data_IF_109836504103
#
_entry.id   IF_109836504103
#
_cell.length_a   1.000
_cell.length_b   1.000
_cell.length_c   1.000
_cell.angle_alpha   90.00
_cell.angle_beta   90.00
_cell.angle_gamma   90.00
#
_symmetry.space_group_name_H-M   'P 1'
#
loop_
_entity.id
_entity.type
_entity.pdbx_description
1 polymer ?
#
# COMPACT_ATOMS: atom_id res chain seq x y z
N UNK A 1 12.41 -20.41 16.19
CA UNK A 1 11.94 -21.04 15.08
C UNK A 1 11.11 -22.85 15.56
N UNK A 2 11.64 -23.51 15.67
CA UNK A 2 11.04 -25.02 15.90
C UNK A 2 9.94 -25.30 16.81
N UNK A 3 9.68 -24.47 18.20
CA UNK A 3 8.44 -24.27 19.22
C UNK A 3 7.08 -23.52 18.07
N UNK A 4 7.95 -22.99 17.10
CA UNK A 4 6.74 -21.60 16.34
C UNK A 4 6.24 -22.77 14.95
N UNK A 5 6.88 -23.30 14.57
CA UNK A 5 6.66 -24.15 13.28
C UNK A 5 5.58 -25.21 14.16
N UNK A 6 6.02 -25.02 15.34
CA UNK A 6 5.36 -26.68 15.93
C UNK A 6 4.20 -26.59 16.46
N UNK A 7 3.99 -24.97 17.23
CA UNK A 7 2.65 -24.50 17.53
C UNK A 7 1.66 -24.09 16.04
N UNK A 8 2.40 -24.23 15.17
CA UNK A 8 1.62 -23.84 13.75
C UNK A 8 0.86 -25.08 12.74
N UNK A 9 1.64 -26.11 13.46
CA UNK A 9 1.82 -27.27 13.16
C UNK A 9 0.36 -27.99 13.71
N UNK A 10 0.59 -27.97 15.02
CA UNK A 10 -0.79 -28.14 16.20
C UNK A 10 -1.97 -27.36 15.88
N UNK A 11 -1.55 -26.06 15.69
CA UNK A 11 -2.92 -25.08 14.93
C UNK A 11 -3.71 -25.95 13.67
N UNK A 12 -2.93 -26.58 12.75
CA UNK A 12 -3.59 -27.20 11.54
C UNK A 12 -4.11 -28.52 11.86
N UNK A 13 -3.98 -28.95 12.38
CA UNK A 13 -4.10 -30.26 13.14
C UNK A 13 -5.15 -30.32 14.20
N UNK A 14 -5.62 -28.79 14.59
CA UNK A 14 -7.00 -28.45 14.79
C UNK A 14 -6.89 -28.18 16.82
N UNK A 15 -5.83 -28.26 17.02
CA UNK A 15 -5.11 -27.95 18.41
C UNK A 15 -5.91 -26.76 19.25
N UNK A 16 -6.56 -27.50 20.27
CA UNK A 16 -6.93 -25.67 20.82
C UNK A 16 -5.27 -24.57 21.88
N UNK A 17 -5.74 -23.70 21.88
CA UNK A 17 -4.63 -22.74 22.35
C UNK A 17 -3.75 -23.33 23.51
N UNK A 18 -4.36 -23.74 24.37
CA UNK A 18 -4.40 -24.39 26.07
C UNK A 18 -3.32 -25.32 25.74
N UNK A 19 -3.43 -26.47 24.26
CA UNK A 19 -3.25 -27.71 24.10
C UNK A 19 -1.46 -27.27 23.29
N UNK A 20 -1.58 -26.40 22.40
CA UNK A 20 -0.40 -26.02 22.02
C UNK A 20 0.35 -25.39 23.29
N UNK A 21 0.23 -24.88 24.11
CA UNK A 21 0.30 -23.98 24.92
C UNK A 21 1.21 -24.72 26.16
N UNK A 22 0.43 -25.91 26.14
CA UNK A 22 1.43 -27.60 26.98
C UNK A 22 2.73 -28.10 25.95
N UNK A 23 2.56 -28.15 25.04
CA UNK A 23 3.34 -28.67 23.95
C UNK A 23 4.97 -28.20 23.96
N UNK A 24 4.16 -26.57 23.72
CA UNK A 24 5.76 -25.30 23.34
C UNK A 24 5.76 -24.96 24.68
N UNK A 25 5.65 -24.87 25.44
CA UNK A 25 5.59 -23.70 27.21
C UNK A 25 5.43 -22.73 26.75
N UNK A 26 4.79 -21.53 25.47
CA UNK A 26 4.58 -20.49 25.55
C UNK A 26 3.04 -20.57 26.12
N UNK A 27 2.69 -18.93 26.56
CA UNK A 27 1.60 -18.43 27.25
C UNK A 27 0.86 -18.72 26.19
N UNK A 28 -1.30 -19.30 26.44
CA UNK A 28 -2.17 -18.77 25.79
C UNK A 28 -2.23 -17.78 25.30
N UNK A 29 -1.72 -16.74 26.14
CA UNK A 29 -1.72 -14.82 25.78
C UNK A 29 -1.43 -14.42 24.16
N UNK A 30 0.02 -15.51 24.28
CA UNK A 30 1.39 -15.30 23.34
C UNK A 30 1.09 -16.01 22.12
N UNK A 31 0.57 -17.00 22.34
CA UNK A 31 0.17 -17.98 20.85
C UNK A 31 -1.07 -17.59 20.28
N UNK A 32 -2.32 -16.64 20.91
CA UNK A 32 -3.21 -15.81 20.55
C UNK A 32 -2.72 -14.25 19.56
N UNK A 33 -1.96 -14.11 20.34
CA UNK A 33 -1.47 -12.35 20.15
C UNK A 33 -0.53 -12.94 18.70
N UNK A 34 0.56 -13.51 18.64
CA UNK A 34 0.56 -14.45 17.52
C UNK A 34 0.25 -14.88 16.51
N UNK A 35 -0.92 -15.57 16.68
CA UNK A 35 -1.83 -16.09 15.93
C UNK A 35 -2.66 -15.02 15.21
N UNK A 36 -3.32 -13.72 15.73
CA UNK A 36 -4.03 -13.02 15.34
C UNK A 36 -3.37 -11.69 14.69
N UNK A 37 -2.31 -11.74 14.80
CA UNK A 37 -1.27 -10.43 13.87
C UNK A 37 -0.40 -11.19 12.89
N UNK A 38 -0.56 -12.32 13.09
CA UNK A 38 0.18 -13.49 11.46
C UNK A 38 -0.76 -13.13 10.47
N UNK A 39 -1.37 -12.29 9.84
CA UNK A 39 -1.70 -12.60 8.16
C UNK A 39 -1.03 -12.31 7.48
N UNK A 40 0.66 -12.12 7.84
CA UNK A 40 2.00 -12.25 7.21
C UNK A 40 2.65 -12.84 7.42
N UNK A 41 2.65 -14.00 8.11
CA UNK A 41 3.10 -15.13 8.54
C UNK A 41 4.30 -15.66 7.94
N UNK A 42 4.55 -15.34 6.27
CA UNK A 42 6.30 -15.64 5.50
C UNK A 42 6.46 -14.46 5.93
N UNK A 43 6.19 -12.95 5.73
CA UNK A 43 7.24 -12.14 6.04
C UNK A 43 7.92 -11.75 7.35
N UNK A 44 6.98 -12.19 8.51
CA UNK A 44 7.28 -12.05 9.92
C UNK A 44 8.60 -13.61 10.25
N UNK A 45 8.39 -14.52 9.51
CA UNK A 45 9.40 -15.75 9.40
C UNK A 45 10.28 -15.50 8.86
N UNK A 46 10.38 -14.84 7.80
CA UNK A 46 11.76 -14.35 6.94
C UNK A 46 12.66 -13.70 7.37
N UNK A 47 11.81 -12.85 8.05
CA UNK A 47 12.32 -11.30 8.68
C UNK A 47 13.48 -12.24 9.77
N UNK A 48 12.69 -13.25 10.67
CA UNK A 48 13.59 -13.43 11.97
C UNK A 48 14.11 -14.95 11.82
N UNK A 49 14.11 -15.60 10.32
CA UNK A 49 15.52 -16.36 9.92
C UNK A 49 16.63 -15.47 9.25
N UNK A 50 16.78 -14.53 8.96
CA UNK A 50 17.29 -13.88 8.13
C UNK A 50 18.47 -13.13 8.66
N UNK A 51 17.87 -12.64 10.13
CA UNK A 51 18.63 -12.27 10.89
C UNK A 51 18.81 -12.58 11.99
N UNK A 52 18.26 -14.20 12.33
CA UNK A 52 18.33 -14.79 13.11
C UNK A 52 18.14 -14.46 14.62
N UNK A 53 17.17 -13.54 14.93
CA UNK A 53 16.21 -12.76 15.78
C UNK A 53 14.62 -13.31 15.90
N UNK A 54 14.39 -14.16 16.79
CA UNK A 54 12.57 -14.29 16.65
C UNK A 54 12.54 -13.46 17.47
N UNK A 55 12.62 -12.06 17.94
CA UNK A 55 11.92 -11.48 18.41
C UNK A 55 11.40 -10.04 17.44
N UNK A 56 11.77 -10.44 16.43
CA UNK A 56 11.66 -9.58 15.04
C UNK A 56 9.68 -10.04 14.77
N UNK A 57 9.54 -11.40 15.27
CA UNK A 57 7.95 -11.38 15.20
C UNK A 57 7.00 -10.76 15.85
N UNK A 58 7.50 -10.29 17.07
CA UNK A 58 6.53 -9.79 18.22
C UNK A 58 6.92 -8.13 18.23
N UNK A 59 8.31 -8.08 18.01
CA UNK A 59 8.88 -6.29 18.59
C UNK A 59 8.47 -5.68 17.58
N UNK A 60 7.69 -4.86 16.94
CA UNK A 60 7.87 -3.57 16.09
C UNK A 60 8.75 -2.54 15.93
N UNK A 61 9.35 -2.41 17.26
CA UNK A 61 10.40 -1.35 16.95
C UNK A 61 11.54 -1.47 16.33
N UNK A 62 12.04 -3.49 16.87
CA UNK A 62 13.34 -4.08 16.30
C UNK A 62 12.57 -4.73 14.70
N UNK A 63 12.06 -4.84 14.00
CA UNK A 63 11.18 -4.71 12.71
C UNK A 63 11.25 -3.34 12.31
N UNK A 64 11.10 -2.20 12.67
CA UNK A 64 11.48 -1.04 11.97
C UNK A 64 12.56 -0.99 11.70
N UNK A 65 13.68 -1.03 12.82
CA UNK A 65 15.55 -0.82 13.06
C UNK A 65 15.50 -1.65 11.44
N UNK A 66 15.16 -3.56 11.97
CA UNK A 66 15.67 -4.16 10.44
C UNK A 66 15.18 -3.85 8.90
N UNK A 67 14.14 -2.97 9.09
CA UNK A 67 13.81 -2.44 7.52
C UNK A 67 14.20 -1.36 7.17
N UNK A 68 14.61 -0.29 8.03
CA UNK A 68 15.60 0.92 7.66
C UNK A 68 17.26 -0.18 7.10
N UNK A 69 17.51 -1.07 8.12
CA UNK A 69 19.16 -1.76 7.18
C UNK A 69 18.88 -2.58 6.07
N UNK A 70 17.86 -2.71 5.70
CA UNK A 70 17.49 -3.80 4.55
C UNK A 70 17.22 -3.05 3.43
N UNK A 71 16.78 -1.34 3.49
CA UNK A 71 16.21 -0.37 2.96
C UNK A 71 17.42 0.12 2.42
N UNK A 72 18.55 0.55 3.15
CA UNK A 72 19.93 0.94 3.40
C UNK A 72 20.89 -0.28 2.60
N UNK A 73 20.84 -1.53 2.51
CA UNK A 73 21.10 -3.06 1.81
C UNK A 73 20.93 -3.07 0.53
N UNK A 74 19.31 -2.83 -0.04
CA UNK A 74 19.26 -2.87 -1.36
C UNK A 74 19.04 -1.25 -1.93
N UNK A 75 19.44 -0.17 -1.76
CA UNK A 75 19.88 1.04 -2.03
C UNK A 75 21.72 0.61 -2.30
N UNK A 76 22.34 0.11 -1.37
CA UNK A 76 23.72 -0.11 -1.56
C UNK A 76 24.09 -1.09 -2.73
N UNK A 77 22.91 -2.14 -3.23
CA UNK A 77 23.00 -3.16 -4.02
C UNK A 77 22.39 -2.54 -5.37
N UNK A 78 21.84 -1.07 -5.48
CA UNK A 78 21.52 -0.51 -6.65
C UNK A 78 22.21 0.66 -7.06
N UNK A 79 23.70 0.81 -6.63
CA UNK A 79 24.60 1.60 -6.05
C UNK A 79 24.03 3.13 -5.92
N UNK A 80 22.92 3.58 -4.90
CA UNK A 80 22.53 4.82 -4.57
C UNK A 80 22.79 4.90 -3.18
N UNK A 81 22.63 6.16 -3.22
CA UNK A 81 23.37 6.59 -1.95
C UNK A 81 21.92 6.84 -0.70
N UNK A 82 22.10 6.73 0.33
CA UNK A 82 21.52 6.76 1.23
C UNK A 82 19.99 7.73 1.10
N UNK A 83 20.32 8.86 1.23
CA UNK A 83 18.93 10.04 0.72
C UNK A 83 18.53 10.20 -0.92
N UNK A 84 19.23 9.00 -1.66
CA UNK A 84 18.28 8.99 -2.58
C UNK A 84 17.12 8.30 -2.68
N UNK A 85 15.74 8.63 -3.31
CA UNK A 85 14.51 8.21 -3.07
C UNK A 85 14.55 6.65 -4.22
N UNK A 86 14.06 6.19 -3.74
CA UNK A 86 13.92 4.74 -4.40
C UNK A 86 12.79 3.96 -4.46
N UNK A 87 11.67 4.37 -3.80
CA UNK A 87 10.21 3.57 -2.95
C UNK A 87 9.14 4.67 -3.14
N UNK A 88 8.88 4.16 -4.29
CA UNK A 88 7.78 5.56 -4.15
C UNK A 88 6.28 4.75 -4.34
N UNK A 89 4.94 5.27 -3.69
CA UNK A 89 3.67 5.07 -4.26
C UNK A 89 3.45 5.59 -5.53
N UNK A 90 2.69 5.04 -6.06
CA UNK A 90 1.60 5.55 -7.46
C UNK A 90 0.65 6.48 -6.90
N UNK A 91 -0.40 6.68 -5.96
CA UNK A 91 -1.15 7.74 -5.30
C UNK A 91 -0.09 8.65 -4.51
N UNK A 92 0.93 8.37 -4.56
CA UNK A 92 1.97 9.61 -3.87
C UNK A 92 2.12 10.78 -5.46
N UNK A 93 2.76 9.35 -6.46
CA UNK A 93 3.00 10.37 -7.63
C UNK A 93 1.60 10.97 -8.41
N UNK A 94 0.37 10.58 -8.35
CA UNK A 94 -0.40 11.06 -8.69
C UNK A 94 -1.35 12.26 -8.17
N UNK A 95 -0.67 12.68 -6.72
CA UNK A 95 -0.77 13.72 -5.77
C UNK A 95 0.16 15.23 -6.49
N UNK A 96 0.85 14.87 -7.47
CA UNK A 96 1.73 15.93 -7.87
C UNK A 96 0.54 16.92 -8.48
N UNK A 97 -0.43 16.49 -9.07
CA UNK A 97 -1.46 17.36 -9.15
C UNK A 97 -2.63 17.64 -8.26
N UNK A 98 -2.34 17.36 -7.36
CA UNK A 98 -2.20 18.35 -6.12
C UNK A 98 -2.25 19.59 -5.72
N UNK A 99 -0.24 19.16 -5.62
CA UNK A 99 0.83 19.46 -5.28
C UNK A 99 2.19 18.97 -5.33
N UNK A 100 2.92 19.16 -6.73
CA UNK A 100 4.27 18.57 -6.62
C UNK A 100 4.91 18.12 -5.59
N UNK A 101 5.34 19.68 -4.53
CA UNK A 101 6.10 19.14 -3.72
C UNK A 101 5.57 18.40 -2.27
N UNK A 102 4.26 18.47 -2.34
CA UNK A 102 3.67 17.55 -1.04
C UNK A 102 4.10 16.05 -1.87
N UNK A 103 3.76 16.01 -2.89
CA UNK A 103 4.08 14.63 -3.74
C UNK A 103 5.24 14.10 -3.16
N UNK A 104 6.10 14.86 -3.60
CA UNK A 104 7.76 14.48 -2.94
C UNK A 104 7.86 14.30 -1.99
N UNK A 105 7.82 15.21 -0.65
CA UNK A 105 7.94 14.90 0.75
C UNK A 105 7.25 13.27 0.91
N UNK A 106 5.67 13.56 0.96
CA UNK A 106 4.96 12.71 1.17
C UNK A 106 5.69 11.15 0.55
N UNK A 107 6.61 11.14 -0.68
CA UNK A 107 7.32 10.05 -0.97
C UNK A 107 8.45 9.65 0.51
N UNK A 108 9.05 10.63 0.25
CA UNK A 108 10.13 10.76 1.09
C UNK A 108 9.97 10.18 2.79
N UNK A 109 8.65 10.53 3.00
CA UNK A 109 8.33 10.12 4.27
C UNK A 109 7.75 9.12 4.51
N UNK A 110 7.42 8.29 3.62
CA UNK A 110 6.87 7.01 2.84
C UNK A 110 7.63 5.89 2.14
N UNK A 111 8.75 6.41 2.09
CA UNK A 111 9.91 5.50 1.31
C UNK A 111 9.81 4.23 1.89
N UNK A 112 10.33 3.96 3.66
CA UNK A 112 10.61 2.87 4.10
C UNK A 112 8.89 2.26 4.57
N UNK A 113 8.01 2.59 4.15
CA UNK A 113 6.70 1.63 4.27
C UNK A 113 6.07 1.61 2.54
N UNK A 114 6.94 2.30 1.51
CA UNK A 114 7.03 1.55 0.26
C UNK A 114 7.69 0.02 -0.01
N UNK A 115 9.07 0.42 0.41
CA UNK A 115 9.93 -0.98 0.89
C UNK A 115 9.38 -1.77 1.66
N UNK A 116 8.83 -1.67 2.64
CA UNK A 116 7.92 -2.74 3.68
C UNK A 116 7.06 -3.65 2.53
N UNK A 117 6.09 -2.97 2.12
CA UNK A 117 5.27 -3.28 0.71
C UNK A 117 5.60 -3.96 -0.26
N UNK A 118 6.86 -3.46 -0.82
CA UNK A 118 7.32 -4.37 -1.82
C UNK A 118 7.62 -5.52 -1.43
N UNK A 119 8.95 -5.59 -0.26
CA UNK A 119 9.18 -7.12 0.32
C UNK A 119 8.12 -8.03 0.55
N UNK A 120 7.04 -7.43 1.39
CA UNK A 120 6.36 -7.84 1.67
C UNK A 120 5.45 -8.95 0.77
N UNK A 121 5.05 -8.31 -0.15
CA UNK A 121 4.31 -9.15 -1.43
C UNK A 121 5.25 -9.78 -2.27
N UNK A 122 6.57 -9.47 -2.42
CA UNK A 122 7.46 -10.56 -3.05
C UNK A 122 7.31 -11.90 -2.31
N UNK A 123 7.61 -12.02 -0.81
CA UNK A 123 7.88 -12.59 -0.42
C UNK A 123 6.31 -13.74 -0.13
N UNK A 124 5.13 -12.96 0.26
CA UNK A 124 4.10 -13.50 0.13
C UNK A 124 3.64 -14.37 -1.31
N UNK A 125 3.84 -13.41 -2.21
CA UNK A 125 3.87 -14.23 -3.80
C UNK A 125 4.25 -15.21 -4.43
N UNK A 126 5.83 -15.12 -3.49
CA UNK A 126 6.73 -16.49 -4.09
C UNK A 126 6.30 -17.10 -3.58
N UNK A 127 5.69 -17.31 -2.20
CA UNK A 127 5.57 -18.83 -1.43
C UNK A 127 4.09 -19.32 -2.09
N UNK A 128 3.24 -17.92 -2.38
CA UNK A 128 1.84 -18.67 -3.10
C UNK A 128 2.09 -19.22 -4.48
N UNK A 129 3.30 -18.57 -5.24
CA UNK A 129 3.46 -19.04 -6.28
C UNK A 129 3.92 -20.78 -6.63
N UNK A 130 4.58 -21.14 -5.99
CA UNK A 130 4.94 -21.88 -5.30
C UNK A 130 3.96 -23.55 -5.02
N UNK A 131 2.97 -22.88 -4.98
CA UNK A 131 2.28 -23.88 -4.51
C UNK A 131 1.79 -24.98 -3.18
N UNK A 132 2.75 -23.92 -2.10
CA UNK A 132 3.52 -24.12 -0.78
C UNK A 132 1.88 -24.22 -0.14
N UNK A 133 2.02 -24.56 1.10
CA UNK A 133 0.86 -23.97 2.23
C UNK A 133 0.69 -22.38 2.05
N UNK A 134 0.16 -21.99 3.07
CA UNK A 134 0.52 -20.37 3.66
C UNK A 134 1.72 -19.96 4.32
N UNK A 135 2.88 -20.96 4.35
CA UNK A 135 4.15 -21.07 5.22
C UNK A 135 4.93 -22.17 4.23
N UNK A 136 6.10 -21.05 4.51
CA UNK A 136 7.57 -21.76 3.99
C UNK A 136 7.86 -22.92 4.23
N UNK A 137 8.53 -23.76 3.97
CA UNK A 137 9.54 -25.01 5.08
C UNK A 137 10.44 -24.42 5.08
N UNK A 138 10.90 -24.68 6.69
CA UNK A 138 11.94 -24.40 7.20
C UNK A 138 13.49 -24.27 6.41
N UNK A 139 13.70 -25.41 5.34
CA UNK A 139 14.85 -25.00 4.61
C UNK A 139 14.54 -23.94 3.36
N UNK A 140 13.53 -23.43 3.18
CA UNK A 140 13.22 -22.74 1.98
C UNK A 140 13.36 -21.37 3.05
N UNK A 141 13.23 -21.11 4.05
CA UNK A 141 13.53 -19.52 4.51
C UNK A 141 15.04 -19.11 4.56
N UNK A 142 15.28 -17.72 4.14
CA UNK A 142 16.20 -17.03 3.88
C UNK A 142 17.30 -17.17 5.31
N UNK A 143 18.62 -17.05 4.62
CA UNK A 143 19.90 -17.25 6.05
C UNK A 143 20.56 -16.12 6.11
N UNK A 144 20.31 -14.75 5.14
CA UNK A 144 20.98 -13.87 5.43
C UNK A 144 20.29 -12.86 4.69
N UNK A 145 20.25 -11.11 4.81
CA UNK A 145 19.70 -10.61 4.82
C UNK A 145 19.86 -10.41 2.69
N UNK A 146 20.76 -10.67 2.13
CA UNK A 146 20.92 -10.74 0.64
C UNK A 146 19.87 -11.22 0.46
N UNK A 147 19.89 -13.17 0.58
CA UNK A 147 19.10 -13.64 0.23
C UNK A 147 17.46 -13.66 0.33
N UNK A 148 17.23 -13.03 1.64
CA UNK A 148 15.78 -11.79 1.85
C UNK A 148 15.68 -11.20 0.74
N UNK A 149 16.61 -10.76 0.46
CA UNK A 149 16.20 -9.18 -0.84
C UNK A 149 15.70 -9.98 -1.92
N UNK A 150 16.66 -11.45 -2.23
CA UNK A 150 16.56 -11.65 -3.63
C UNK A 150 15.00 -12.55 -3.52
N UNK A 151 14.26 -12.91 -2.64
CA UNK A 151 12.78 -13.54 -2.78
C UNK A 151 11.89 -12.76 -3.66
N UNK A 152 11.91 -13.66 -4.62
CA UNK A 152 10.27 -13.18 -5.89
C UNK A 152 11.02 -11.85 -7.10
N UNK A 153 12.54 -12.35 -7.13
CA UNK A 153 12.87 -11.55 -7.92
C UNK A 153 12.57 -11.76 -9.66
N UNK A 154 11.93 -13.14 -9.78
CA UNK A 154 11.38 -14.26 -10.35
C UNK A 154 10.46 -14.01 -11.11
N UNK A 155 9.14 -13.13 -9.60
CA UNK A 155 7.98 -13.12 -10.12
C UNK A 155 8.02 -12.06 -11.25
N UNK A 156 6.98 -12.22 -12.25
CA UNK A 156 6.96 -11.28 -12.92
C UNK A 156 5.44 -11.09 -13.52
N UNK A 157 4.71 -10.11 -14.22
CA UNK A 157 3.06 -9.57 -14.17
C UNK A 157 2.33 -10.55 -14.63
N UNK A 158 2.85 -11.59 -15.40
CA UNK A 158 1.86 -12.90 -15.88
C UNK A 158 1.84 -13.67 -14.27
N UNK A 159 2.99 -13.62 -13.11
CA UNK A 159 2.44 -14.33 -12.13
C UNK A 159 1.21 -13.54 -11.18
N UNK A 160 1.58 -12.30 -11.08
CA UNK A 160 0.73 -11.20 -10.70
C UNK A 160 -0.75 -11.64 -11.23
N UNK A 161 -0.78 -11.75 -12.58
CA UNK A 161 -2.21 -12.08 -13.27
C UNK A 161 -2.61 -13.17 -13.04
N UNK A 162 -2.12 -14.51 -12.45
CA UNK A 162 -2.40 -15.48 -11.79
C UNK A 162 -2.89 -15.19 -10.51
N UNK A 163 -2.59 -14.40 -9.69
CA UNK A 163 -2.58 -14.19 -8.35
C UNK A 163 -3.80 -13.30 -8.36
N UNK A 164 -3.92 -12.93 -9.13
CA UNK A 164 -5.16 -11.73 -9.20
C UNK A 164 -6.73 -12.64 -9.93
N UNK A 165 -6.26 -13.63 -10.68
CA UNK A 165 -7.48 -14.83 -10.98
C UNK A 165 -7.72 -15.37 -10.16
N UNK A 166 -6.76 -15.45 -9.24
CA UNK A 166 -6.76 -16.38 -7.89
C UNK A 166 -8.06 -15.83 -6.61
N UNK A 167 -7.71 -14.46 -7.00
CA UNK A 167 -8.54 -13.48 -5.91
C UNK A 167 -10.08 -13.06 -6.40
N UNK A 168 -10.06 -12.84 -7.98
CA UNK A 168 -11.05 -12.72 -8.48
C UNK A 168 -12.23 -13.65 -8.15
N UNK A 169 -11.77 -15.30 -8.15
CA UNK A 169 -12.48 -16.26 -7.94
C UNK A 169 -12.62 -16.52 -6.53
N UNK A 170 -12.13 -16.19 -5.55
CA UNK A 170 -11.82 -15.86 -3.98
C UNK A 170 -13.15 -14.67 -3.83
N UNK A 171 -13.31 -14.06 -4.48
CA UNK A 171 -14.41 -12.74 -4.10
C UNK A 171 -15.48 -13.09 -5.16
N UNK A 172 -15.60 -13.45 -5.65
CA UNK A 172 -17.05 -14.35 -6.48
C UNK A 172 -17.76 -15.30 -5.65
N UNK A 173 -16.78 -16.45 -4.79
CA UNK A 173 -17.30 -17.21 -4.01
C UNK A 173 -18.07 -16.60 -3.20
N UNK A 174 -16.78 -15.22 -2.24
CA UNK A 174 -17.51 -14.99 -1.09
C UNK A 174 -18.92 -13.85 -1.36
N UNK A 175 -19.05 -13.35 -2.69
CA UNK A 175 -20.44 -12.87 -2.77
C UNK A 175 -21.51 -13.63 -2.94
N UNK A 176 -20.99 -15.28 -3.64
CA UNK A 176 -22.36 -15.72 -3.53
C UNK A 176 -22.10 -16.68 -2.32
N UNK A 177 -21.71 -16.73 -1.19
CA UNK A 177 -21.90 -17.09 0.35
C UNK A 177 -21.93 -15.86 1.04
N UNK A 178 -22.03 -14.93 0.79
CA UNK A 178 -22.91 -13.83 1.55
C UNK A 178 -23.97 -13.37 1.44
N UNK A 179 -24.98 -14.08 1.69
CA UNK A 179 -26.38 -14.01 2.26
C UNK A 179 -26.56 -12.99 3.55
N UNK A 180 -26.11 -11.88 3.65
CA UNK A 180 -27.18 -11.37 5.18
C UNK A 180 -26.16 -10.55 6.08
N UNK A 181 -24.49 -10.48 5.53
CA UNK A 181 -24.20 -9.48 6.91
C UNK A 181 -23.57 -8.45 6.54
N UNK A 182 -24.54 -7.23 6.85
CA UNK A 182 -24.48 -5.80 6.80
C UNK A 182 -22.93 -5.74 7.27
N UNK A 183 -22.12 -5.51 6.01
CA UNK A 183 -20.76 -4.72 6.70
C UNK A 183 -20.64 -4.09 7.32
N UNK A 184 -21.74 -3.29 7.33
CA UNK A 184 -22.32 -1.78 8.69
C UNK A 184 -22.22 -2.34 10.24
N UNK A 185 -22.52 -3.49 10.06
CA UNK A 185 -22.69 -3.89 11.50
C UNK A 185 -21.05 -4.60 12.20
N UNK A 186 -20.17 -4.52 11.31
CA UNK A 186 -18.58 -5.09 11.69
C UNK A 186 -18.05 -3.77 12.02
N UNK A 187 -17.95 -2.59 11.28
CA UNK A 187 -17.48 -1.35 11.43
C UNK A 187 -18.57 -0.28 12.53
N UNK A 188 -19.48 -1.22 12.89
CA UNK A 188 -20.27 -0.18 14.00
C UNK A 188 -19.25 -0.33 15.65
N UNK A 189 -18.79 -1.14 15.70
CA UNK A 189 -18.12 -1.76 17.14
C UNK A 189 -16.93 -0.10 17.62
N UNK A 190 -16.98 1.21 17.09
CA UNK A 190 -16.04 2.36 17.33
C UNK A 190 -17.07 3.51 17.19
N UNK A 191 -17.63 3.81 18.64
CA UNK A 191 -18.04 5.04 19.07
C UNK A 191 -17.37 6.72 18.76
N UNK A 192 -16.85 7.03 17.00
CA UNK A 192 -16.55 7.79 16.78
C UNK A 192 -17.69 8.34 16.15
N UNK A 193 -18.32 9.38 15.87
CA UNK A 193 -19.36 9.98 14.85
C UNK A 193 -18.45 9.89 13.26
N UNK A 194 -18.89 10.06 12.44
CA UNK A 194 -18.74 9.73 11.12
C UNK A 194 -17.56 11.11 10.67
N UNK A 195 -18.21 12.11 10.97
CA UNK A 195 -17.48 13.66 11.20
C UNK A 195 -16.62 13.85 11.94
N UNK A 196 -16.15 13.21 12.96
CA UNK A 196 -15.13 13.41 13.82
C UNK A 196 -13.83 12.40 13.29
N UNK A 197 -14.41 11.81 12.28
CA UNK A 197 -12.70 10.67 11.38
C UNK A 197 -11.85 12.14 10.80
N UNK A 198 -10.92 11.73 11.07
CA UNK A 198 -10.05 12.19 9.91
C UNK A 198 -10.05 11.95 8.26
N UNK A 199 -10.00 13.17 7.34
CA UNK A 199 -10.68 12.83 6.26
C UNK A 199 -10.08 11.44 5.85
N UNK A 200 -8.54 10.90 5.72
CA UNK A 200 -8.24 9.44 5.32
C UNK A 200 -9.21 8.34 5.76
N UNK A 201 -9.78 8.59 6.94
CA UNK A 201 -10.66 7.40 8.07
C UNK A 201 -11.78 7.73 7.34
N UNK A 202 -12.57 8.67 6.95
CA UNK A 202 -13.93 8.39 6.33
C UNK A 202 -13.69 8.25 5.05
N UNK A 203 -13.18 8.72 4.03
CA UNK A 203 -12.51 7.96 2.97
C UNK A 203 -12.40 6.17 2.68
N UNK A 204 -11.88 6.11 4.04
CA UNK A 204 -11.54 4.38 3.88
C UNK A 204 -12.87 3.67 3.66
N UNK A 205 -13.53 4.68 4.95
CA UNK A 205 -14.79 3.73 5.53
C UNK A 205 -15.97 4.26 4.27
N UNK A 206 -15.95 5.03 3.54
CA UNK A 206 -16.82 5.21 2.03
C UNK A 206 -16.33 4.60 0.66
N UNK A 207 -15.37 4.02 0.62
CA UNK A 207 -14.83 3.27 -0.37
C UNK A 207 -15.54 2.04 0.46
N UNK A 208 -15.40 1.61 1.09
CA UNK A 208 -15.98 0.32 1.96
C UNK A 208 -17.76 0.02 1.70
N UNK A 209 -18.35 0.90 1.62
CA UNK A 209 -19.64 1.23 2.01
C UNK A 209 -20.10 1.75 0.42
N UNK A 210 -19.38 2.58 -0.16
CA UNK A 210 -20.00 3.19 -1.49
C UNK A 210 -19.31 2.56 -2.83
N UNK A 211 -18.19 2.19 -3.02
CA UNK A 211 -17.27 1.68 -3.78
C UNK A 211 -17.58 0.43 -4.56
N UNK A 212 -17.48 0.57 -6.00
CA UNK A 212 -17.97 -1.22 -6.27
C UNK A 212 -16.65 -1.93 -6.13
N UNK A 213 -17.20 -3.58 -6.14
CA UNK A 213 -15.60 -4.15 -5.76
C UNK A 213 -15.73 -5.31 -6.81
N UNK A 214 -14.27 -5.11 -6.99
CA UNK A 214 -13.14 -5.70 -8.07
C UNK A 214 -12.24 -6.35 -7.22
N UNK A 215 -11.58 -7.49 -8.40
CA UNK A 215 -10.46 -8.21 -7.54
C UNK A 215 -9.03 -6.69 -7.90
N UNK A 216 -8.49 -6.99 -6.46
CA UNK A 216 -7.41 -5.74 -6.25
C UNK A 216 -6.37 -6.71 -5.84
N UNK A 217 -4.68 -6.42 -6.64
CA UNK A 217 -3.61 -6.69 -6.02
C UNK A 217 -2.56 -5.68 -6.28
N UNK A 218 -1.71 -5.59 -4.86
CA UNK A 218 -0.89 -4.14 -4.78
C UNK A 218 0.57 -5.19 -5.55
N UNK A 219 1.53 -4.63 -6.12
CA UNK A 219 2.42 -4.73 -6.91
C UNK A 219 3.71 -3.59 -7.26
N UNK A 220 4.80 -4.40 -7.64
CA UNK A 220 5.26 -2.97 -7.56
C UNK A 220 6.12 -3.28 -9.29
N UNK A 221 6.84 -2.10 -9.65
CA UNK A 221 7.48 -1.66 -11.50
C UNK A 221 8.41 -1.10 -10.90
N UNK A 222 9.61 -1.84 -11.62
CA UNK A 222 11.13 -1.44 -11.73
C UNK A 222 10.28 -0.15 -13.02
N UNK A 223 10.98 1.65 -12.69
CA UNK A 223 11.01 2.65 -13.19
C UNK A 223 12.36 3.22 -13.80
N UNK A 224 13.05 3.25 -14.16
CA UNK A 224 14.41 3.41 -13.96
C UNK A 224 15.37 3.44 -12.61
N UNK A 225 15.07 4.52 -12.02
CA UNK A 225 16.24 4.28 -10.50
C UNK A 225 15.21 4.17 -9.42
N UNK A 226 13.53 4.19 -9.86
CA UNK A 226 12.57 4.24 -8.73
C UNK A 226 11.84 2.80 -8.91
N UNK A 227 11.25 2.22 -7.71
CA UNK A 227 10.23 1.48 -7.52
C UNK A 227 9.19 1.95 -7.18
N UNK A 228 8.01 1.41 -8.42
CA UNK A 228 6.60 2.10 -8.23
C UNK A 228 5.82 1.28 -7.54
N UNK A 229 5.21 1.33 -6.47
CA UNK A 229 4.33 0.73 -5.57
C UNK A 229 2.98 1.25 -6.02
N UNK A 230 1.97 -0.01 -6.66
CA UNK A 230 0.45 0.51 -6.70
C UNK A 230 -0.08 -0.38 -6.24
N UNK A 231 -1.25 0.03 -5.77
CA UNK A 231 -2.58 -0.96 -5.53
C UNK A 231 -3.88 -0.08 -6.13
N UNK A 232 -4.44 -1.02 -7.00
CA UNK A 232 -5.81 -0.09 -7.51
C UNK A 232 -6.72 -0.97 -6.74
N UNK A 233 -7.74 0.56 -6.70
CA UNK A 233 -8.74 -0.67 -6.07
C UNK A 233 -9.53 -1.55 -6.36
N UNK A 234 -9.58 -1.69 -7.77
CA UNK A 234 -10.00 -2.50 -8.58
C UNK A 234 -8.96 -3.09 -10.02
N UNK A 235 -9.20 -4.40 -10.49
CA UNK A 235 -8.37 -4.46 -11.67
C UNK A 235 -9.30 -5.47 -12.17
N UNK A 236 -9.89 -5.28 -13.73
CA UNK A 236 -10.42 -6.66 -14.27
C UNK A 236 -9.41 -6.84 -15.18
N UNK A 237 -9.73 -7.91 -16.33
CA UNK A 237 -9.22 -8.03 -17.51
C UNK A 237 -8.91 -6.48 -18.73
N UNK A 238 -10.13 -6.00 -18.53
CA UNK A 238 -10.16 -4.39 -19.35
C UNK A 238 -9.39 -3.27 -18.61
N UNK A 239 -10.47 -2.98 -17.56
CA UNK A 239 -9.74 -1.64 -16.90
C UNK A 239 -9.08 -1.83 -15.19
N UNK A 240 -9.12 -0.60 -15.63
CA UNK A 240 -8.48 -0.61 -13.44
C UNK A 240 -9.31 0.59 -13.36
N UNK A 241 -9.89 0.18 -11.80
CA UNK A 241 -10.75 0.99 -11.29
C UNK A 241 -10.00 1.89 -10.10
N UNK A 242 -10.31 2.99 -9.86
CA UNK A 242 -10.33 3.64 -8.58
C UNK A 242 -11.74 4.26 -8.31
N UNK A 243 -11.61 4.67 -6.63
CA UNK A 243 -12.31 5.24 -5.70
C UNK A 243 -11.68 6.75 -5.11
N UNK A 244 -12.16 7.36 -4.88
CA UNK A 244 -12.55 8.62 -4.10
C UNK A 244 -13.56 9.17 -3.73
N UNK A 245 -13.45 10.02 -2.53
CA UNK A 245 -14.32 10.52 -1.92
C UNK A 245 -14.20 12.18 -1.78
N UNK A 246 -15.06 13.14 -1.94
CA UNK A 246 -14.64 14.20 -1.43
C UNK A 246 -15.94 15.36 -0.88
N UNK A 247 -15.38 16.28 0.09
CA UNK A 247 -17.16 16.98 0.50
C UNK A 247 -18.01 17.12 -0.02
N UNK A 248 -17.01 18.04 -1.14
CA UNK A 248 -18.20 19.05 -2.06
C UNK A 248 -17.97 18.85 -3.33
N UNK A 249 -18.46 19.40 -4.24
CA UNK A 249 -18.17 19.45 -5.86
C UNK A 249 -17.26 20.50 -5.67
N UNK A 250 -16.87 21.65 -5.29
CA UNK A 250 -15.69 22.68 -5.44
C UNK A 250 -14.29 21.71 -5.64
N UNK A 251 -14.20 21.01 -4.36
CA UNK A 251 -12.94 19.70 -4.11
C UNK A 251 -12.81 18.95 -4.72
N UNK A 252 -14.35 18.51 -5.69
CA UNK A 252 -14.00 17.52 -7.24
C UNK A 252 -13.03 17.92 -8.06
N UNK A 253 -13.06 19.49 -8.02
CA UNK A 253 -12.09 19.91 -9.43
C UNK A 253 -10.62 19.59 -9.11
N UNK A 254 -10.39 19.57 -7.83
CA UNK A 254 -8.96 19.33 -7.57
C UNK A 254 -8.63 17.68 -7.56
N UNK A 255 -9.49 16.40 -6.93
CA UNK A 255 -9.52 15.60 -6.43
C UNK A 255 -9.32 14.68 -7.95
N UNK A 256 -10.55 14.97 -8.72
CA UNK A 256 -10.24 14.34 -10.34
C UNK A 256 -9.44 14.18 -11.02
N UNK A 257 -8.43 15.29 -10.82
CA UNK A 257 -6.90 14.98 -11.71
C UNK A 257 -6.51 14.24 -11.05
N UNK A 258 -6.19 14.20 -9.48
CA UNK A 258 -5.47 13.10 -9.04
C UNK A 258 -5.90 12.07 -9.09
N UNK A 259 -7.40 11.37 -8.82
CA UNK A 259 -7.62 10.05 -9.10
C UNK A 259 -7.72 9.74 -10.43
N UNK A 260 -7.64 10.79 -11.49
CA UNK A 260 -7.48 10.31 -13.30
C UNK A 260 -6.14 9.65 -13.20
N UNK A 261 -5.05 10.71 -13.07
CA UNK A 261 -3.61 9.99 -12.99
C UNK A 261 -2.97 9.06 -12.02
N UNK A 262 -3.97 8.82 -10.83
CA UNK A 262 -3.79 7.35 -10.70
C UNK A 262 -4.10 6.20 -11.40
N UNK A 263 -5.39 6.51 -11.68
CA UNK A 263 -5.93 5.13 -12.21
C UNK A 263 -4.95 5.05 -13.87
N UNK A 264 -4.44 6.22 -14.52
CA UNK A 264 -3.57 6.16 -15.62
C UNK A 264 -2.60 5.27 -15.19
N UNK A 265 -1.31 5.69 -14.04
CA UNK A 265 -0.34 5.11 -13.79
C UNK A 265 -1.00 3.38 -13.39
N UNK A 266 -2.07 3.35 -12.92
CA UNK A 266 -2.29 2.05 -12.22
C UNK A 266 -2.57 0.82 -14.09
N UNK A 267 -3.26 1.88 -15.09
CA UNK A 267 -3.28 1.14 -16.44
C UNK A 267 -2.31 0.86 -16.54
N UNK A 268 -1.29 1.69 -16.95
CA UNK A 268 0.09 1.77 -17.81
C UNK A 268 0.99 0.91 -16.71
N UNK A 269 0.89 0.44 -15.67
CA UNK A 269 1.64 -0.68 -15.30
C UNK A 269 1.07 -1.96 -15.34
N UNK A 270 -0.22 -2.10 -14.99
CA UNK A 270 -0.83 -3.49 -15.04
C UNK A 270 -1.45 -3.64 -16.59
N UNK A 271 -1.01 -3.11 -17.61
CA UNK A 271 -1.49 -3.31 -18.49
C UNK A 271 -2.98 -3.03 -19.04
N UNK A 272 -3.70 -2.18 -18.01
CA UNK A 272 -5.23 -2.45 -18.94
C UNK A 272 -4.98 -1.50 -19.35
N UNK A 273 -6.06 -0.98 -20.49
CA UNK A 273 -6.39 -0.05 -21.75
C UNK A 273 -7.75 0.85 -21.32
N UNK A 274 -8.40 0.40 -19.95
CA UNK A 274 -9.46 1.34 -19.85
C UNK A 274 -9.05 1.98 -18.19
N UNK A 275 -9.85 2.80 -17.75
CA UNK A 275 -9.86 3.03 -16.77
C UNK A 275 -11.14 3.65 -15.91
N UNK A 276 -11.62 3.00 -15.08
CA UNK A 276 -13.30 3.29 -14.68
C UNK A 276 -12.64 4.24 -13.05
N UNK A 277 -13.21 6.15 -13.09
CA UNK A 277 -13.03 6.10 -11.65
C UNK A 277 -13.96 6.64 -11.14
N UNK A 278 -14.53 6.20 -9.90
CA UNK A 278 -15.63 7.11 -9.77
C UNK A 278 -15.30 8.10 -8.07
N UNK A 279 -15.78 9.39 -7.90
CA UNK A 279 -15.84 9.88 -6.97
C UNK A 279 -17.26 10.16 -6.38
N UNK A 280 -17.12 9.81 -5.25
CA UNK A 280 -18.22 9.82 -4.07
C UNK A 280 -18.01 11.64 -3.67
N UNK A 281 -19.24 12.37 -4.04
CA UNK A 281 -19.56 13.80 -3.01
C UNK A 281 -20.46 14.01 -2.43
N UNK A 282 -19.89 13.78 -0.81
CA UNK A 282 -20.36 13.80 -0.01
C UNK A 282 -21.72 14.29 0.31
N UNK A 283 -21.73 16.11 0.16
CA UNK A 283 -22.70 17.18 0.16
C UNK A 283 -24.00 16.64 -0.15
N UNK A 284 -23.65 15.93 -1.43
CA UNK A 284 -25.15 15.65 -2.30
C UNK A 284 -25.57 13.74 -2.36
N UNK A 285 -24.94 12.90 -1.55
CA UNK A 285 -25.02 11.61 -1.56
C UNK A 285 -25.02 11.26 -2.71
N UNK A 286 -24.03 11.97 -3.82
CA UNK A 286 -23.96 11.22 -5.23
C UNK A 286 -22.56 11.04 -5.68
N UNK A 287 -21.82 9.71 -6.74
CA UNK A 287 -21.37 9.74 -7.41
C UNK A 287 -20.94 9.70 -8.92
N UNK A 288 -20.06 10.44 -8.83
CA UNK A 288 -19.92 10.86 -10.55
C UNK A 288 -18.90 9.54 -10.81
N UNK A 289 -19.00 8.95 -11.79
CA UNK A 289 -18.54 7.91 -12.68
C UNK A 289 -17.80 8.67 -13.96
N UNK A 290 -16.24 8.13 -13.85
CA UNK A 290 -15.62 8.87 -15.92
C UNK A 290 -15.44 6.98 -15.92
N UNK A 291 -15.53 6.90 -17.14
CA UNK A 291 -14.70 6.06 -18.13
C UNK A 291 -14.08 6.12 -19.40
N UNK A 292 -12.60 6.02 -19.43
CA UNK A 292 -12.02 6.51 -20.23
C UNK A 292 -10.90 5.66 -20.97
N UNK A 293 -10.38 5.58 -21.74
CA UNK A 293 -8.94 4.78 -21.89
C UNK A 293 -8.06 5.27 -20.89
N UNK A 294 -7.19 4.49 -20.55
CA UNK A 294 -5.66 4.78 -19.74
C UNK A 294 -4.67 5.85 -20.88
N UNK A 295 -4.37 7.05 -20.71
CA UNK A 295 -3.63 7.78 -20.72
C UNK A 295 -2.24 7.28 -20.29
N UNK A 296 -1.31 6.52 -21.02
CA UNK A 296 -0.40 6.27 -21.44
C UNK A 296 0.90 7.37 -21.17
N UNK A 297 0.59 8.03 -22.04
CA UNK A 297 1.59 9.39 -22.21
C UNK A 297 1.64 10.36 -21.21
N UNK A 298 0.13 10.50 -20.51
CA UNK A 298 -0.02 11.34 -19.20
C UNK A 298 0.64 10.20 -17.95
N UNK A 299 0.55 9.00 -17.71
CA UNK A 299 0.98 8.55 -16.90
C UNK A 299 2.67 8.65 -17.13
N UNK A 300 3.50 8.62 -17.74
CA UNK A 300 5.10 8.57 -18.19
C UNK A 300 5.59 9.86 -17.67
N UNK A 301 4.48 11.21 -18.40
CA UNK A 301 4.92 12.45 -18.26
C UNK A 301 4.75 12.75 -16.81
N UNK A 302 3.62 12.47 -15.81
CA UNK A 302 3.67 12.40 -14.58
C UNK A 302 4.92 11.96 -13.81
N UNK A 303 5.53 10.96 -13.73
CA UNK A 303 6.19 10.01 -13.45
C UNK A 303 7.81 11.04 -13.77
N UNK A 304 8.16 11.54 -14.89
CA UNK A 304 9.03 12.17 -15.50
C UNK A 304 8.63 13.85 -14.51
N UNK A 305 8.09 14.26 -14.59
CA UNK A 305 7.83 15.51 -13.59
C UNK A 305 8.12 15.61 -12.52
N UNK A 306 7.55 14.40 -11.84
CA UNK A 306 7.57 13.98 -10.13
C UNK A 306 9.16 14.01 -10.43
N UNK A 307 9.97 13.03 -10.84
CA UNK A 307 11.44 13.03 -10.59
C UNK A 307 12.23 14.25 -11.16
N UNK A 308 11.83 15.04 -12.02
CA UNK A 308 12.34 16.40 -12.08
C UNK A 308 12.35 17.47 -10.68
N UNK A 309 10.97 16.98 -10.13
CA UNK A 309 11.19 17.84 -8.80
C UNK A 309 11.91 17.07 -7.50
N UNK A 310 12.12 16.16 -7.74
CA UNK A 310 13.10 14.96 -6.61
C UNK A 310 14.47 15.83 -7.20
N UNK A 311 15.17 15.68 -7.98
CA UNK A 311 15.96 16.12 -8.88
C UNK A 311 16.24 17.72 -8.47
N UNK A 312 15.66 18.22 -7.98
CA UNK A 312 15.99 20.08 -7.76
C UNK A 312 14.92 20.62 -8.72
N UNK A 313 14.09 20.49 -9.61
CA UNK A 313 12.92 21.34 -10.38
C UNK A 313 12.41 22.57 -9.20
N UNK A 314 12.39 23.34 -9.36
CA UNK A 314 11.22 24.20 -8.59
C UNK A 314 9.39 24.07 -8.71
N UNK A 315 8.95 23.31 -8.34
CA UNK A 315 7.54 23.15 -8.92
C UNK A 315 7.04 24.48 -8.81
N UNK A 316 5.93 24.51 -9.66
CA UNK A 316 4.47 25.76 -9.44
C UNK A 316 4.36 25.58 -8.07
N UNK A 317 3.93 26.98 -7.48
CA UNK A 317 3.26 26.98 -5.97
C UNK A 317 1.79 26.35 -5.92
N UNK A 318 1.43 25.30 -5.46
CA UNK A 318 -0.03 25.15 -4.96
C UNK A 318 -0.62 26.41 -5.10
N UNK A 319 -2.18 26.41 -4.59
CA UNK A 319 -3.24 27.19 -4.10
C UNK A 319 -3.01 27.47 -2.94
N UNK A 320 -3.33 28.66 -2.08
CA UNK A 320 -3.01 29.14 -0.89
C UNK A 320 -3.63 28.42 0.13
N UNK A 321 -5.14 27.85 0.19
CA UNK A 321 -5.79 27.50 0.88
C UNK A 321 -5.13 25.76 1.01
N UNK A 322 -4.61 25.16 -0.20
CA UNK A 322 -3.64 23.88 0.39
C UNK A 322 -2.82 24.23 0.92
N UNK A 323 -2.02 24.88 1.08
CA UNK A 323 -0.64 24.96 2.22
C UNK A 323 -0.94 25.63 3.75
N UNK A 324 -1.83 26.06 3.55
CA UNK A 324 -2.28 26.27 5.06
C UNK A 324 -2.75 24.63 6.08
N UNK A 325 -3.39 24.32 4.96
CA UNK A 325 -3.61 22.83 5.65
C UNK A 325 -3.18 21.70 5.57
N UNK A 326 -1.50 22.25 4.94
CA UNK A 326 -0.56 21.02 4.42
C UNK A 326 0.58 20.54 5.63
N UNK A 327 0.41 19.29 6.08
CA UNK A 327 0.96 18.53 6.85
C UNK A 327 2.75 18.73 6.70
N UNK A 328 3.33 19.07 5.67
CA UNK A 328 4.56 19.24 5.26
C UNK A 328 4.74 21.25 5.37
N UNK A 329 3.63 21.73 5.81
CA UNK A 329 4.24 23.36 6.23
C UNK A 329 5.32 23.78 6.72
N UNK A 330 5.63 23.51 7.96
CA UNK A 330 6.69 23.39 8.53
C UNK A 330 8.38 23.41 7.78
N UNK A 331 8.34 22.18 6.82
CA UNK A 331 9.47 21.97 6.14
C UNK A 331 9.12 22.38 4.62
N UNK A 332 8.23 22.46 4.49
CA UNK A 332 7.94 23.08 2.45
C UNK A 332 8.75 23.88 2.15
N UNK A 333 9.39 24.19 0.99
CA UNK A 333 9.79 25.71 0.38
C UNK A 333 9.46 25.94 -0.27
N UNK A 334 8.34 25.41 -1.32
CA UNK A 334 7.73 25.73 -2.47
C UNK A 334 6.44 26.85 -2.15
N UNK A 335 6.04 27.03 -1.17
CA UNK A 335 5.06 27.76 -0.59
C UNK A 335 4.52 28.93 -1.26
N UNK A 336 3.32 28.56 -1.35
CA UNK A 336 2.35 29.83 -1.99
C UNK A 336 1.74 30.65 -0.48
N UNK A 337 3.08 31.59 -0.23
CA UNK A 337 2.41 32.59 0.68
C UNK A 337 3.36 33.89 -0.10
N UNK A 338 2.53 34.36 -0.81
CA UNK A 338 2.42 36.22 -0.58
C UNK A 338 3.59 36.70 0.35
N UNK A 339 4.73 37.06 -0.37
CA UNK A 339 5.52 37.87 0.94
C UNK A 339 4.80 38.76 0.99
N UNK A 340 4.30 38.70 2.28
CA UNK A 340 3.59 39.84 2.70
C UNK A 340 4.24 41.53 2.33
N UNK A 341 3.34 41.92 1.46
CA UNK A 341 3.72 43.05 1.43
C UNK A 341 2.53 44.00 1.97
N UNK A 342 3.22 44.74 2.66
CA UNK A 342 2.72 45.32 3.86
C UNK A 342 1.26 46.21 3.12
N UNK A 343 0.29 45.97 3.56
CA UNK A 343 -0.91 47.17 2.91
C UNK A 343 -0.55 48.57 3.48
N UNK A 344 0.18 49.05 2.66
CA UNK A 344 0.36 50.71 3.05
C UNK A 344 -1.34 50.95 2.93
N UNK A 345 -1.44 51.99 3.91
CA UNK A 345 -2.38 52.12 4.70
C UNK A 345 -3.21 53.05 3.97
#
# INVERSE_FOLDING_TARGET
MKDIYKMMELKKRGYSYKKISEVTGWSTSTIVKYTLQHLGIPFSLCLASAFRDCSLMINPKKVLKKMEELLQLEKDRRGLSKDELVFIGMANVANYYWCAMKSLLKSKKMELEFFGAYLKDRINYSFRLKGSSLMPDMDELPRSPDELLNIGNEINLGDIEKLLKERAKMLELMKANIVGISFVDLYAGKKLPFESRSPKRRGETLEIIKAERYPTIRWNFNWENYVVVGEPDGITDNFVYEFKSTKNRFLMNFVKPVALTQADLYGYFFKRNRKRVQIYIMENDMTETFEEKVDKFHAIETLRRFKSVDEGEKPLPPKEWKCRVCDFKGICKARSFAINVPRTH
#
